data_IF_129810581459
#
_entry.id   IF_129810581459
#
_cell.length_a   1.000
_cell.length_b   1.000
_cell.length_c   1.000
_cell.angle_alpha   90.00
_cell.angle_beta   90.00
_cell.angle_gamma   90.00
#
_symmetry.space_group_name_H-M   'P 1'
#
loop_
_entity.id
_entity.type
_entity.pdbx_description
1 polymer ?
#
# COMPACT_ATOMS: atom_id res chain seq x y z
N UNK A 1 20.87 -6.65 3.49
CA UNK A 1 19.99 -5.85 3.57
C UNK A 1 18.56 -6.99 3.89
N UNK A 2 18.61 -7.07 4.69
CA UNK A 2 17.29 -7.75 5.58
C UNK A 2 16.71 -6.79 5.39
N UNK A 3 15.32 -7.33 4.43
CA UNK A 3 14.50 -6.65 4.32
C UNK A 3 13.30 -6.82 5.68
N UNK A 4 13.06 -6.24 6.27
CA UNK A 4 12.36 -6.35 7.52
C UNK A 4 10.83 -6.76 6.85
N UNK A 5 10.51 -7.90 7.25
CA UNK A 5 9.01 -8.12 7.00
C UNK A 5 7.97 -7.41 7.18
N UNK A 6 7.29 -6.28 6.95
CA UNK A 6 6.47 -5.12 6.84
C UNK A 6 4.81 -6.26 6.95
N UNK A 7 4.84 -6.24 8.19
CA UNK A 7 3.54 -7.08 7.80
C UNK A 7 1.88 -6.57 8.33
N UNK A 8 1.44 -5.99 7.08
CA UNK A 8 0.32 -5.48 7.25
C UNK A 8 -0.97 -6.30 7.49
N UNK A 9 -1.85 -5.48 8.46
CA UNK A 9 -3.00 -5.85 8.44
C UNK A 9 -4.12 -6.15 7.23
N UNK A 10 -5.14 -6.94 7.60
CA UNK A 10 -6.49 -6.83 6.18
C UNK A 10 -7.20 -5.42 6.60
N UNK A 11 -7.61 -5.10 7.45
CA UNK A 11 -7.81 -3.60 7.03
C UNK A 11 -6.94 -2.74 7.04
N UNK A 12 -5.50 -2.57 7.24
CA UNK A 12 -5.10 -1.82 6.71
C UNK A 12 -4.70 -1.74 4.95
N UNK A 13 -4.96 -2.69 4.17
CA UNK A 13 -4.73 -3.44 3.19
C UNK A 13 -6.39 -2.76 2.48
N UNK A 14 -7.52 -3.57 2.92
CA UNK A 14 -8.26 -3.17 2.22
C UNK A 14 -8.62 -1.08 2.36
N UNK A 15 -8.32 -0.83 3.11
CA UNK A 15 -8.74 0.58 3.14
C UNK A 15 -7.15 1.31 2.12
N UNK A 16 -6.16 0.90 2.44
CA UNK A 16 -4.93 1.21 1.27
C UNK A 16 -5.74 0.83 0.05
N UNK A 17 -6.57 0.03 -0.62
CA UNK A 17 -6.72 -0.49 -2.29
C UNK A 17 -8.10 0.50 -2.45
N UNK A 18 -8.97 0.60 -1.61
CA UNK A 18 -9.80 1.65 -1.55
C UNK A 18 -9.98 2.99 -1.78
N UNK A 19 -8.56 3.67 -1.44
CA UNK A 19 -7.96 5.23 -1.35
C UNK A 19 -7.40 5.37 -2.84
N UNK A 20 -6.80 3.79 -3.20
CA UNK A 20 -6.05 3.70 -4.66
C UNK A 20 -7.20 3.93 -5.78
N UNK A 21 -8.43 3.24 -5.31
CA UNK A 21 -9.68 3.02 -6.81
C UNK A 21 -9.96 4.95 -6.62
N UNK A 22 -10.21 5.25 -5.18
CA UNK A 22 -11.19 6.41 -5.27
C UNK A 22 -10.45 7.87 -5.36
N UNK A 23 -9.01 7.73 -5.36
CA UNK A 23 -7.87 8.81 -6.08
C UNK A 23 -7.68 8.69 -7.50
N UNK A 24 -7.37 6.82 -7.87
CA UNK A 24 -6.74 6.65 -9.37
C UNK A 24 -5.20 6.64 -8.88
N UNK A 25 -4.29 7.32 -8.13
CA UNK A 25 -3.35 6.97 -8.04
C UNK A 25 -2.50 6.07 -7.21
N UNK A 26 -2.02 4.70 -7.46
CA UNK A 26 -1.41 3.82 -6.51
C UNK A 26 0.32 4.47 -6.03
N UNK A 27 0.72 5.75 -6.74
CA UNK A 27 2.09 5.97 -6.69
C UNK A 27 1.97 7.46 -5.50
N UNK A 28 0.99 7.82 -5.63
CA UNK A 28 0.92 9.21 -4.47
C UNK A 28 -0.43 7.96 -3.06
N UNK A 29 -0.93 7.47 -2.99
CA UNK A 29 -1.36 6.72 -2.01
C UNK A 29 0.21 5.98 -1.49
N UNK A 30 0.81 5.18 -2.20
CA UNK A 30 2.45 4.47 -1.36
C UNK A 30 3.16 5.53 -1.17
N UNK A 31 3.38 6.87 -1.28
CA UNK A 31 3.96 7.66 -0.63
C UNK A 31 3.16 8.08 0.88
N UNK A 32 2.13 8.41 0.19
CA UNK A 32 1.83 8.88 1.90
C UNK A 32 1.79 7.67 3.16
N UNK A 33 1.32 6.34 2.73
CA UNK A 33 1.25 5.08 3.76
C UNK A 33 2.75 4.80 3.58
N UNK A 34 3.25 5.61 3.79
CA UNK A 34 5.05 4.51 3.51
C UNK A 34 5.23 3.24 3.57
N UNK A 35 4.71 3.03 2.32
CA UNK A 35 4.47 1.42 1.39
C UNK A 35 5.35 1.33 0.58
N UNK A 36 6.25 0.54 -0.05
CA UNK A 36 6.63 0.54 -1.33
C UNK A 36 5.37 -0.16 -2.30
N UNK A 37 5.17 0.87 -3.44
CA UNK A 37 4.67 0.38 -4.66
C UNK A 37 3.99 -0.73 -5.29
N UNK A 38 5.40 -1.76 -5.14
CA UNK A 38 5.39 -3.02 -5.35
C UNK A 38 4.07 -3.88 -4.68
N UNK A 39 3.91 -3.39 -3.15
CA UNK A 39 2.72 -4.27 -2.43
C UNK A 39 1.77 -3.99 -2.72
N UNK A 40 1.48 -2.48 -2.94
CA UNK A 40 0.17 -2.26 -3.26
C UNK A 40 -0.31 -2.51 -4.76
N UNK A 41 0.62 -2.76 -5.62
CA UNK A 41 0.46 -3.32 -6.99
C UNK A 41 0.15 -4.52 -6.75
N UNK A 42 0.51 -5.32 -5.45
CA UNK A 42 -0.20 -7.06 -5.50
C UNK A 42 -1.17 -7.04 -4.49
N UNK A 43 -1.82 -6.25 -3.96
CA UNK A 43 -3.43 -6.37 -3.28
C UNK A 43 -4.07 -6.26 -4.18
#
# INVERSE_FOLDING_TARGET
>A
MSREKRNYTFDFKEKAMELSYARGSVIEICRELDIPTSVLSRW
#
